data_IF_707266239332
#
_entry.id   IF_707266239332
#
_cell.length_a   1.000
_cell.length_b   1.000
_cell.length_c   1.000
_cell.angle_alpha   90.00
_cell.angle_beta   90.00
_cell.angle_gamma   90.00
#
_symmetry.space_group_name_H-M   'P 1'
#
loop_
_entity.id
_entity.type
_entity.pdbx_description
1 polymer ?
#
# COMPACT_ATOMS: atom_id res chain seq x y z
N UNK A 1 -23.72 -8.30 -25.05
CA UNK A 1 -24.73 -7.02 -24.08
C UNK A 1 -24.46 -6.95 -23.08
N UNK A 2 -23.50 -6.43 -22.18
CA UNK A 2 -23.06 -6.71 -20.58
C UNK A 2 -24.41 -6.51 -20.03
N UNK A 3 -24.45 -7.35 -18.77
CA UNK A 3 -25.36 -7.43 -18.02
C UNK A 3 -25.30 -6.43 -16.56
N UNK A 4 -26.13 -5.76 -16.26
CA UNK A 4 -25.84 -5.25 -14.72
C UNK A 4 -24.94 -5.95 -13.75
N UNK A 5 -25.42 -7.19 -13.79
CA UNK A 5 -24.35 -8.01 -12.98
C UNK A 5 -23.03 -7.78 -13.40
N UNK A 6 -22.47 -8.04 -14.13
CA UNK A 6 -21.06 -8.00 -14.80
C UNK A 6 -20.71 -7.04 -14.84
N UNK A 7 -21.62 -5.86 -14.75
CA UNK A 7 -20.91 -4.39 -14.05
C UNK A 7 -20.48 -4.02 -12.77
N UNK A 8 -21.75 -4.57 -11.76
CA UNK A 8 -21.33 -4.91 -10.62
C UNK A 8 -20.00 -5.83 -10.09
N UNK A 9 -19.74 -6.54 -10.71
CA UNK A 9 -18.61 -7.75 -10.58
C UNK A 9 -17.19 -6.87 -10.51
N UNK A 10 -17.56 -6.37 -11.88
CA UNK A 10 -16.18 -5.02 -11.99
C UNK A 10 -15.98 -4.06 -11.43
N UNK A 11 -17.20 -3.46 -10.86
CA UNK A 11 -16.91 -2.19 -9.85
C UNK A 11 -16.15 -2.79 -8.39
N UNK A 12 -16.71 -4.01 -8.37
CA UNK A 12 -16.66 -4.49 -7.09
C UNK A 12 -15.32 -4.60 -7.20
N UNK A 13 -14.35 -5.84 -8.05
CA UNK A 13 -12.69 -5.89 -8.42
C UNK A 13 -12.67 -4.87 -8.54
N UNK A 14 -12.71 -3.50 -8.63
CA UNK A 14 -11.76 -2.29 -9.16
C UNK A 14 -11.75 -1.91 -7.66
N UNK A 15 -12.56 -1.53 -6.47
CA UNK A 15 -12.52 -1.56 -5.57
C UNK A 15 -11.63 -2.58 -4.59
N UNK A 16 -11.42 -3.44 -4.82
CA UNK A 16 -10.83 -4.44 -4.24
C UNK A 16 -9.25 -4.20 -4.71
N UNK A 17 -9.13 -3.39 -6.06
CA UNK A 17 -7.36 -3.12 -6.11
C UNK A 17 -7.13 -1.34 -4.93
N UNK A 18 -8.40 -0.78 -5.35
CA UNK A 18 -8.22 0.32 -4.92
C UNK A 18 -7.66 0.36 -3.04
N UNK A 19 -9.03 -0.95 -2.21
CA UNK A 19 -8.69 -1.44 -0.77
C UNK A 19 -7.54 -1.41 -0.35
N UNK A 20 -6.54 -2.77 -1.55
CA UNK A 20 -5.79 -3.28 -1.67
C UNK A 20 -4.23 -2.13 -1.57
N UNK A 21 -4.42 -1.32 -2.80
CA UNK A 21 -3.15 -0.22 -2.82
C UNK A 21 -3.42 0.80 -2.29
N UNK A 22 -4.47 1.68 -2.40
CA UNK A 22 -4.38 2.78 -1.72
C UNK A 22 -4.38 3.34 -0.50
N UNK A 23 -5.34 2.36 -0.03
CA UNK A 23 -5.93 2.80 1.44
C UNK A 23 -4.45 2.28 2.28
N UNK A 24 -3.64 1.14 2.07
CA UNK A 24 -2.53 0.72 2.34
C UNK A 24 -1.35 1.97 2.33
N UNK A 25 -1.32 2.44 0.95
CA UNK A 25 -0.34 3.64 0.91
C UNK A 25 -1.09 4.90 1.57
N UNK A 26 -2.18 5.19 1.81
CA UNK A 26 -2.76 6.32 2.02
C UNK A 26 -2.11 6.40 3.81
N UNK A 27 -2.93 5.54 3.91
CA UNK A 27 -2.96 5.46 5.90
C UNK A 27 -1.94 4.70 6.68
N UNK A 28 -1.50 3.39 6.11
CA UNK A 28 -0.45 2.49 6.41
C UNK A 28 0.58 2.89 6.17
N UNK A 29 1.19 3.52 5.08
CA UNK A 29 2.72 4.28 5.10
C UNK A 29 2.58 5.53 5.06
N UNK A 30 1.31 6.22 5.53
CA UNK A 30 1.33 7.64 5.49
C UNK A 30 1.59 8.31 4.62
N UNK A 31 1.33 8.04 3.35
CA UNK A 31 1.36 9.02 2.28
C UNK A 31 0.67 10.29 2.27
N UNK A 32 -0.83 10.18 2.95
CA UNK A 32 -1.76 11.72 3.00
C UNK A 32 -1.01 12.09 3.97
N UNK A 33 -0.45 11.90 5.52
CA UNK A 33 -0.32 12.51 6.05
C UNK A 33 1.78 13.24 5.92
N UNK A 34 2.51 12.60 4.56
CA UNK A 34 3.33 13.41 4.68
C UNK A 34 3.67 14.95 3.94
N UNK A 35 4.36 15.35 4.85
CA UNK A 35 4.78 16.52 4.94
C UNK A 35 6.01 16.63 3.52
N UNK A 36 6.61 16.00 2.58
CA UNK A 36 7.18 16.18 1.85
C UNK A 36 6.78 16.62 0.55
N UNK A 37 7.68 17.69 0.04
CA UNK A 37 6.77 19.06 -1.05
C UNK A 37 8.10 18.99 -1.90
N UNK A 38 9.17 18.57 -1.91
CA UNK A 38 9.84 18.96 -3.03
C UNK A 38 10.34 17.71 -3.54
N UNK A 39 10.14 17.35 -4.50
CA UNK A 39 9.70 15.80 -5.95
C UNK A 39 8.46 14.56 -5.22
N UNK A 40 7.62 14.63 -4.22
CA UNK A 40 6.60 14.11 -3.64
C UNK A 40 6.51 12.90 -4.07
N UNK A 41 6.60 12.73 -5.67
CA UNK A 41 6.28 11.73 -6.35
C UNK A 41 7.62 10.44 -6.55
N UNK A 42 8.96 10.83 -5.70
CA UNK A 42 10.33 9.99 -5.37
C UNK A 42 9.70 8.92 -4.41
N UNK A 43 9.27 9.78 -3.34
CA UNK A 43 8.81 8.93 -2.10
C UNK A 43 7.58 7.89 -2.44
N UNK A 44 6.37 8.97 -3.41
CA UNK A 44 5.66 7.57 -3.69
C UNK A 44 6.16 6.77 -4.36
N UNK A 45 7.07 6.29 -5.65
CA UNK A 45 7.51 5.73 -6.03
C UNK A 45 8.47 4.48 -4.74
N UNK A 46 9.03 4.65 -3.84
CA UNK A 46 9.65 4.37 -2.75
C UNK A 46 8.59 3.53 -1.91
N UNK A 47 7.63 4.04 -1.73
CA UNK A 47 6.57 3.72 -0.73
C UNK A 47 5.80 2.45 -1.72
N UNK A 48 4.98 2.69 -3.11
CA UNK A 48 5.03 1.50 -4.14
C UNK A 48 5.83 0.32 -3.79
N UNK A 49 7.52 0.88 -4.28
CA UNK A 49 8.13 -0.07 -4.11
C UNK A 49 8.40 -1.29 -2.61
N UNK A 50 8.33 -0.27 -1.71
CA UNK A 50 8.45 -0.90 -0.29
C UNK A 50 6.97 -2.27 -0.47
N UNK A 51 5.96 -1.47 -0.74
CA UNK A 51 4.68 -2.66 -0.94
C UNK A 51 5.22 -3.59 -1.33
N UNK A 52 5.66 -3.47 -3.30
CA UNK A 52 5.69 -4.44 -3.65
C UNK A 52 6.26 -5.57 -3.01
N UNK A 53 7.61 -5.17 -2.16
CA UNK A 53 8.28 -6.44 -1.69
C UNK A 53 7.74 -7.17 -0.58
N UNK A 54 6.81 -6.38 0.10
CA UNK A 54 5.72 -6.93 0.99
C UNK A 54 4.69 -7.81 0.35
N UNK A 55 4.27 -7.94 -0.67
CA UNK A 55 3.49 -8.71 -1.34
C UNK A 55 3.92 -9.60 -1.77
N UNK A 56 5.26 -9.42 -3.06
CA UNK A 56 6.32 -10.43 -3.38
C UNK A 56 6.44 -11.48 -2.38
N UNK A 57 6.62 -10.85 -0.79
CA UNK A 57 7.47 -11.92 0.33
C UNK A 57 5.63 -12.67 1.29
N UNK A 58 4.57 -12.34 0.40
CA UNK A 58 2.95 -12.71 0.57
C UNK A 58 2.64 -12.42 2.37
N UNK A 59 3.13 -10.60 2.66
CA UNK A 59 2.92 -10.43 4.08
C UNK A 59 1.04 -10.07 3.81
N UNK A 60 0.45 -10.30 4.86
CA UNK A 60 -1.02 -9.92 4.92
C UNK A 60 -1.28 -8.67 5.82
N UNK A 61 -0.35 -8.66 6.60
CA UNK A 61 -0.16 -7.30 7.95
C UNK A 61 0.72 -7.03 7.43
N UNK A 62 0.77 -5.68 6.69
CA UNK A 62 1.68 -4.38 6.69
C UNK A 62 1.77 -3.78 7.68
N UNK A 63 1.40 -3.70 8.27
CA UNK A 63 1.24 -2.59 9.82
C UNK A 63 2.47 -3.48 10.52
N UNK A 64 2.36 -4.85 10.62
CA UNK A 64 3.06 -5.66 11.64
C UNK A 64 4.67 -5.54 11.03
N UNK A 65 4.15 -5.91 10.01
CA UNK A 65 5.61 -5.82 9.24
C UNK A 65 6.59 -4.24 9.30
N UNK A 66 5.82 -3.39 8.71
CA UNK A 66 6.93 -2.47 9.35
C UNK A 66 7.45 -2.11 10.86
N UNK A 67 6.23 -2.27 11.91
CA UNK A 67 6.86 -2.66 12.93
C UNK A 67 8.13 -3.23 13.27
N UNK A 68 7.76 -4.54 13.05
CA UNK A 68 8.93 -5.28 13.09
C UNK A 68 10.44 -4.74 12.68
N UNK A 69 10.30 -3.69 11.42
CA UNK A 69 11.14 -3.60 10.23
C UNK A 69 12.24 -2.58 10.70
N UNK A 70 10.87 -1.52 11.33
CA UNK A 70 11.65 -0.23 12.57
C UNK A 70 12.21 -0.55 13.58
N UNK A 71 11.71 -1.54 14.46
CA UNK A 71 12.41 -2.17 15.53
C UNK A 71 13.50 -3.13 15.19
N UNK A 72 13.72 -3.87 13.81
CA UNK A 72 14.90 -4.68 13.79
C UNK A 72 16.26 -3.99 13.47
N UNK A 73 15.59 -2.78 12.64
CA UNK A 73 17.08 -2.00 12.54
C UNK A 73 17.23 -0.87 13.51
N UNK A 74 16.74 -0.86 14.86
CA UNK A 74 16.56 -0.08 16.21
C UNK A 74 17.61 -0.54 17.00
N UNK A 75 17.75 -2.41 16.97
CA UNK A 75 18.00 -3.16 18.00
C UNK A 75 19.60 -3.76 17.30
N UNK A 76 20.00 -3.27 16.43
CA UNK A 76 20.97 -4.19 15.69
C UNK A 76 22.48 -3.23 15.67
N UNK A 77 22.12 -2.47 16.37
CA UNK A 77 23.63 -0.99 16.85
C UNK A 77 23.78 -0.94 18.10
#
# INVERSE_FOLDING_TARGET
>A
MHSAEDFAQVIRAHWGIENRNHYVRDVTLREDASRIRQNPGIFARLRSFALNIFRKNKITNISEALYDNALCFAITY
#
